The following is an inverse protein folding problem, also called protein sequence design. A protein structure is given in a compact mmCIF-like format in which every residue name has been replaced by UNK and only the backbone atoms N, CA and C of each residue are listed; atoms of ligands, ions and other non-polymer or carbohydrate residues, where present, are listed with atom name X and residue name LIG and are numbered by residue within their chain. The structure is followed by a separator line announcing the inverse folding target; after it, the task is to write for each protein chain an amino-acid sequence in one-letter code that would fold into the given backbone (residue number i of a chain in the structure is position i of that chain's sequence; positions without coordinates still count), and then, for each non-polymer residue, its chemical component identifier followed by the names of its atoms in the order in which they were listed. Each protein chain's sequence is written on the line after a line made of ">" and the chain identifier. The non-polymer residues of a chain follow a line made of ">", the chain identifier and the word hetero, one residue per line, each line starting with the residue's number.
data_IF_092763693837
#
_entry.id   IF_092763693837
#
_cell.length_a   1.000
_cell.length_b   1.000
_cell.length_c   1.000
_cell.angle_alpha   90.00
_cell.angle_beta   90.00
_cell.angle_gamma   90.00
#
_symmetry.space_group_name_H-M   'P 1'
#
loop_
_entity.id
_entity.type
_entity.pdbx_description
1 polymer ?
#
# COMPACT_ATOMS: atom_id res chain seq x y z
N UNK A 1 22.06 1.00 -12.87
CA UNK A 1 20.78 0.88 -13.13
C UNK A 1 19.93 1.32 -11.84
N UNK A 2 19.97 0.82 -10.76
CA UNK A 2 18.65 1.12 -9.75
C UNK A 2 18.84 2.91 -9.39
N UNK A 3 20.04 3.57 -9.77
CA UNK A 3 19.61 5.09 -9.52
C UNK A 3 19.09 5.51 -10.93
N UNK A 4 18.94 5.07 -12.02
CA UNK A 4 18.17 5.19 -13.44
C UNK A 4 16.41 4.84 -13.28
N UNK A 5 16.50 3.98 -12.87
CA UNK A 5 15.12 3.45 -12.50
C UNK A 5 14.56 4.48 -11.56
N UNK A 6 15.48 4.94 -10.31
CA UNK A 6 14.89 5.48 -9.37
C UNK A 6 14.65 7.02 -9.97
N UNK A 7 15.46 7.79 -10.70
CA UNK A 7 15.26 8.70 -11.17
C UNK A 7 13.93 9.14 -11.69
N UNK A 8 13.40 8.65 -12.55
CA UNK A 8 12.11 8.16 -13.46
C UNK A 8 11.39 8.03 -12.39
N UNK A 9 10.87 6.68 -11.75
CA UNK A 9 10.16 6.07 -10.29
C UNK A 9 9.32 7.44 -9.84
N UNK A 10 10.80 7.58 -9.39
CA UNK A 10 10.66 8.66 -8.01
C UNK A 10 9.48 9.98 -8.60
N UNK A 11 10.01 10.74 -9.18
CA UNK A 11 9.22 12.21 -9.80
C UNK A 11 7.70 11.24 -10.22
N UNK A 12 7.86 10.35 -10.94
CA UNK A 12 6.22 9.91 -11.71
C UNK A 12 5.51 9.66 -10.97
N UNK A 13 5.42 8.96 -9.74
CA UNK A 13 5.13 8.25 -8.51
C UNK A 13 4.35 9.58 -7.66
N UNK A 14 5.51 10.34 -6.81
CA UNK A 14 4.82 11.47 -6.56
C UNK A 14 4.29 12.59 -7.18
N UNK A 15 4.05 12.77 -8.46
CA UNK A 15 3.19 13.27 -9.14
C UNK A 15 1.77 12.62 -9.35
N UNK A 16 1.83 11.69 -9.37
CA UNK A 16 0.49 11.09 -9.98
C UNK A 16 -0.30 10.56 -8.61
N UNK A 17 0.34 10.06 -7.12
CA UNK A 17 -0.22 9.34 -6.71
C UNK A 17 0.40 10.12 -4.52
N UNK A 18 1.08 10.98 -5.20
CA UNK A 18 1.79 11.83 -4.35
C UNK A 18 2.50 10.42 -2.82
N UNK A 19 3.01 9.35 -3.82
CA UNK A 19 4.00 8.30 -2.93
C UNK A 19 4.93 8.99 -2.50
N UNK A 20 5.16 8.34 -0.82
CA UNK A 20 6.29 8.95 -0.19
C UNK A 20 7.26 7.86 -0.28
N UNK A 21 7.37 6.98 -1.33
CA UNK A 21 8.90 5.71 -1.27
C UNK A 21 9.15 4.72 -0.41
N UNK A 22 8.16 4.18 -0.10
CA UNK A 22 8.50 2.91 1.17
C UNK A 22 9.19 1.82 0.30
N UNK A 23 9.45 2.02 -0.84
CA UNK A 23 9.92 1.15 -1.57
C UNK A 23 9.12 -0.61 -1.96
N UNK A 24 8.18 -0.38 -1.39
CA UNK A 24 7.02 -1.72 -1.33
C UNK A 24 5.66 -1.13 -1.80
N UNK A 25 5.54 -1.19 -3.20
CA UNK A 25 4.09 -0.39 -3.96
C UNK A 25 3.37 -1.45 -4.00
N UNK A 26 1.72 -1.15 -3.14
CA UNK A 26 0.94 -1.71 -2.88
C UNK A 26 -0.68 -1.27 -3.26
N UNK A 27 -0.52 -0.28 -4.91
CA UNK A 27 -1.05 0.58 -4.95
C UNK A 27 -2.40 -0.04 -5.80
N UNK A 28 -2.07 -1.46 -6.25
CA UNK A 28 -3.25 -2.09 -6.63
C UNK A 28 -4.51 -2.69 -5.57
N UNK A 29 -3.55 -3.06 -4.30
CA UNK A 29 -4.58 -3.37 -3.35
C UNK A 29 -4.95 -2.41 -2.63
N UNK A 30 -4.59 -0.75 -2.82
CA UNK A 30 -5.02 -0.32 -2.08
C UNK A 30 -5.83 1.11 -2.94
N UNK A 31 -6.76 0.56 -4.03
CA UNK A 31 -7.33 1.35 -4.88
C UNK A 31 -6.89 2.92 -5.39
N UNK A 32 -5.77 2.52 -5.91
CA UNK A 32 -4.99 3.35 -6.23
C UNK A 32 -4.51 4.17 -5.28
N UNK A 33 -4.34 4.30 -3.71
CA UNK A 33 -3.69 5.26 -2.93
C UNK A 33 -2.95 4.92 -2.30
N UNK A 34 -1.74 5.97 -2.09
CA UNK A 34 -0.70 5.47 -1.78
C UNK A 34 -0.78 5.40 -0.12
N UNK A 35 -0.91 4.10 0.50
CA UNK A 35 -1.13 3.79 1.52
C UNK A 35 -0.08 5.06 3.24
N UNK A 36 0.66 5.26 2.62
CA UNK A 36 1.88 5.80 3.47
C UNK A 36 1.52 7.60 3.15
N UNK A 37 0.84 8.14 2.78
CA UNK A 37 0.27 9.16 2.87
C UNK A 37 -0.72 9.17 4.23
N UNK A 38 -1.35 8.63 5.15
CA UNK A 38 -1.57 8.09 5.72
C UNK A 38 -0.60 8.99 7.31
N UNK A 39 -0.91 9.70 8.22
CA UNK A 39 0.12 10.11 9.09
C UNK A 39 0.35 9.17 10.22
N UNK A 40 -0.25 7.92 10.19
CA UNK A 40 0.00 6.74 10.91
C UNK A 40 0.37 5.53 10.24
N UNK A 41 0.90 5.94 8.74
CA UNK A 41 1.73 4.79 8.00
C UNK A 41 0.76 3.13 7.33
N UNK A 42 -0.79 3.24 8.23
CA UNK A 42 -1.31 2.22 7.92
C UNK A 42 -1.64 1.38 6.34
N UNK A 43 -1.42 0.09 6.26
CA UNK A 43 -1.49 0.01 5.03
C UNK A 43 -2.85 -1.35 5.02
N UNK A 44 -3.19 -1.39 6.38
CA UNK A 44 -4.49 -2.70 6.56
C UNK A 44 -5.74 -2.22 7.31
N UNK A 45 -6.73 -1.89 7.04
CA UNK A 45 -7.91 -0.98 7.39
C UNK A 45 -7.65 0.01 8.09
N UNK A 46 -9.00 0.90 8.06
CA UNK A 46 -8.88 2.21 8.64
C UNK A 46 -8.78 1.98 9.92
N UNK A 47 -8.08 2.73 10.79
CA UNK A 47 -7.24 3.33 12.28
C UNK A 47 -8.87 3.30 13.11
N UNK A 48 -10.00 3.53 12.72
CA UNK A 48 -11.09 3.85 13.69
C UNK A 48 -11.51 5.41 13.71
N UNK A 49 -10.00 6.10 13.17
CA UNK A 49 -10.34 8.02 13.45
C UNK A 49 -10.94 8.48 12.09
N UNK A 50 -11.83 7.74 11.69
CA UNK A 50 -12.43 8.64 10.82
C UNK A 50 -13.30 9.01 10.97
N UNK A 51 -13.32 10.69 10.66
CA UNK A 51 -14.22 11.45 10.87
C UNK A 51 -15.50 11.42 9.83
N UNK A 52 -16.94 12.14 10.70
CA UNK A 52 -18.38 11.72 10.37
C UNK A 52 -18.06 12.19 8.66
N UNK A 53 -17.46 13.53 8.23
CA UNK A 53 -17.31 14.23 7.07
C UNK A 53 -16.32 12.98 5.90
N UNK A 54 -15.55 11.94 6.30
CA UNK A 54 -14.34 11.22 5.55
C UNK A 54 -13.29 11.71 6.00
N UNK A 55 -12.87 12.85 6.40
CA UNK A 55 -11.87 13.84 6.81
C UNK A 55 -10.93 12.29 8.44
N UNK A 56 -9.49 12.85 7.66
CA UNK A 56 -8.45 12.24 8.83
C UNK A 56 -8.65 12.43 10.14
N UNK A 57 -8.80 11.92 11.47
CA UNK A 57 -8.60 12.44 12.40
C UNK A 57 -7.26 13.65 12.83
N UNK A 58 -6.38 13.26 12.55
CA UNK A 58 -5.07 13.83 13.12
C UNK A 58 -4.94 15.09 11.93
N UNK A 59 -5.25 14.84 10.20
CA UNK A 59 -5.72 16.73 9.74
C UNK A 59 -6.90 16.50 9.20
N UNK A 60 -7.81 17.05 10.07
CA UNK A 60 -9.25 17.38 9.74
C UNK A 60 -9.54 18.09 8.22
N UNK A 61 -8.64 18.68 7.67
CA UNK A 61 -8.46 19.35 5.87
C UNK A 61 -8.35 18.26 5.10
N UNK A 62 -7.57 17.09 5.45
CA UNK A 62 -7.40 16.13 4.79
C UNK A 62 -8.26 14.46 4.68
N UNK A 63 -8.88 14.17 3.89
CA UNK A 63 -9.53 13.11 3.12
C UNK A 63 -8.40 12.10 3.78
N UNK A 64 -9.74 10.79 4.53
CA UNK A 64 -8.60 9.67 4.61
C UNK A 64 -7.93 9.05 3.98
N UNK A 65 -6.91 8.51 3.74
CA UNK A 65 -6.66 7.63 2.78
C UNK A 65 -7.26 6.19 2.84
N UNK A 66 -7.83 5.57 3.75
CA UNK A 66 -8.03 4.78 3.67
C UNK A 66 -9.46 4.36 3.21
N UNK A 67 -10.51 5.37 3.01
CA UNK A 67 -11.52 5.67 2.57
C UNK A 67 -11.64 6.28 1.04
N UNK A 68 -10.17 6.76 0.50
CA UNK A 68 -9.42 7.25 -0.55
C UNK A 68 -9.54 5.51 -1.33
N UNK A 69 -8.89 4.60 -0.46
CA UNK A 69 -8.44 3.17 -0.94
C UNK A 69 -9.47 2.57 -0.93
N UNK A 70 -10.43 3.11 -0.07
CA UNK A 70 -11.68 1.66 -0.50
C UNK A 70 -12.60 2.21 -1.90
N UNK A 71 -12.98 3.50 -1.53
CA UNK A 71 -13.54 3.83 -3.00
C UNK A 71 -12.94 3.83 -3.95
N UNK A 72 -11.16 3.72 -4.13
CA UNK A 72 -10.66 3.37 -5.43
C UNK A 72 -11.21 2.00 -5.91
N UNK A 73 -11.00 1.21 -4.79
CA UNK A 73 -10.74 -0.19 -5.10
C UNK A 73 -11.99 -0.83 -5.75
N UNK A 74 -13.18 -0.18 -4.99
CA UNK A 74 -14.55 -0.53 -5.59
C UNK A 74 -14.70 -0.19 -7.42
N UNK A 75 -14.07 0.91 -8.07
CA UNK A 75 -13.69 1.15 -9.41
C UNK A 75 -12.64 0.39 -9.93
N UNK A 76 -12.21 -0.33 -9.49
CA UNK A 76 -11.27 -1.32 -10.51
C UNK A 76 -11.89 -2.74 -10.97
N UNK A 77 -11.34 -2.84 -12.43
CA UNK A 77 -12.20 -3.91 -12.56
C UNK A 77 -11.85 -5.45 -12.32
N UNK A 78 -10.04 -5.73 -11.92
CA UNK A 78 -9.05 -6.67 -11.86
C UNK A 78 -9.27 -6.63 -10.19
N UNK A 79 -8.97 -5.77 -9.38
CA UNK A 79 -8.07 -5.76 -7.90
C UNK A 79 -9.38 -4.89 -6.73
N UNK A 80 -10.41 -5.57 -7.38
CA UNK A 80 -11.76 -4.94 -6.27
C UNK A 80 -11.14 -5.37 -4.68
N UNK A 81 -11.28 -6.88 -4.76
CA UNK A 81 -11.22 -7.35 -3.35
C UNK A 81 -9.83 -7.43 -2.48
N UNK A 82 -8.68 -7.34 -3.18
CA UNK A 82 -7.62 -6.67 -2.99
C UNK A 82 -7.17 -6.22 -1.36
N UNK A 83 -8.04 -4.97 -1.37
CA UNK A 83 -9.05 -4.58 -0.60
C UNK A 83 -8.85 -4.99 1.15
N UNK A 84 -9.18 -6.17 0.97
CA UNK A 84 -9.51 -7.43 2.30
C UNK A 84 -8.12 -8.31 2.25
N UNK A 85 -7.50 -8.30 1.63
CA UNK A 85 -6.15 -8.88 1.40
C UNK A 85 -5.47 -8.40 2.60
N UNK A 86 -5.03 -9.41 3.69
CA UNK A 86 -3.58 -8.45 4.64
C UNK A 86 -2.49 -8.09 4.34
N UNK A 87 -2.03 -7.18 3.65
CA UNK A 87 -0.69 -6.72 3.41
C UNK A 87 0.35 -6.94 4.77
N UNK A 88 1.58 -7.37 4.23
CA UNK A 88 2.73 -7.03 5.33
C UNK A 88 3.16 -6.10 5.86
N UNK A 89 3.82 -5.73 6.66
CA UNK A 89 4.14 -5.13 7.86
C UNK A 89 5.36 -4.37 6.46
N UNK A 90 5.73 -3.00 6.55
CA UNK A 90 6.31 -2.37 5.74
C UNK A 90 7.69 -2.95 6.02
N UNK A 91 8.62 -2.80 5.28
CA UNK A 91 10.05 -2.82 5.78
C UNK A 91 10.45 -1.65 5.29
N UNK A 92 11.32 -1.13 6.70
CA UNK A 92 11.69 0.34 6.59
C UNK A 92 13.01 0.70 5.83
N UNK A 93 13.86 -0.49 5.77
CA UNK A 93 15.01 -0.76 5.10
C UNK A 93 15.01 -0.41 3.71
N UNK A 94 13.75 -0.66 3.05
CA UNK A 94 13.72 -0.21 1.79
C UNK A 94 13.32 1.10 1.69
N UNK A 95 13.13 2.13 2.24
CA UNK A 95 12.84 3.28 2.29
C UNK A 95 13.77 4.35 1.70
N UNK A 96 12.84 4.95 0.47
CA UNK A 96 13.76 5.53 -0.92
C UNK A 96 14.45 4.64 -1.74
N UNK A 97 14.29 3.07 -1.73
CA UNK A 97 14.85 2.29 -2.65
C UNK A 97 13.43 2.77 -3.73
N UNK A 98 13.91 1.77 -5.23
CA UNK A 98 13.26 1.96 -6.26
C UNK A 98 11.92 0.57 -5.84
N UNK A 99 10.77 1.33 -5.87
CA UNK A 99 9.74 -0.34 -5.85
C UNK A 99 9.57 -1.48 -7.00
N UNK A 100 10.21 -1.23 -7.96
CA UNK A 100 10.10 -1.69 -9.49
C UNK A 100 10.67 -2.84 -9.19
N UNK A 101 12.20 -2.11 -8.72
CA UNK A 101 13.57 -3.21 -8.31
C UNK A 101 13.31 -4.19 -7.36
N UNK A 102 12.59 -4.10 -6.46
CA UNK A 102 12.39 -4.71 -4.79
C UNK A 102 11.32 -5.36 -5.51
N UNK A 103 10.22 -5.43 -6.26
CA UNK A 103 9.15 -6.41 -6.78
C UNK A 103 9.78 -7.51 -7.31
N UNK A 104 11.05 -7.01 -8.54
CA UNK A 104 11.62 -7.68 -9.19
C UNK A 104 12.71 -8.82 -8.95
N UNK A 105 13.34 -8.28 -7.67
CA UNK A 105 14.11 -8.71 -6.79
C UNK A 105 13.64 -9.61 -5.61
N UNK A 106 12.46 -9.72 -5.59
CA UNK A 106 11.22 -10.12 -4.31
C UNK A 106 11.75 -9.87 -3.52
N UNK A 107 12.32 -8.39 -2.55
CA UNK A 107 12.49 -7.80 -1.65
C UNK A 107 11.17 -7.31 -1.32
N UNK A 108 10.62 -7.01 -1.63
CA UNK A 108 9.08 -6.63 -1.47
C UNK A 108 8.49 -7.13 -0.61
N UNK A 109 8.24 -8.92 -1.34
CA UNK A 109 7.29 -10.05 -0.32
C UNK A 109 8.16 -10.59 0.51
N UNK A 110 9.00 -10.05 1.33
CA UNK A 110 9.50 -10.46 2.33
C UNK A 110 8.89 -10.22 3.63
N UNK A 111 8.56 -10.79 4.63
CA UNK A 111 8.17 -10.53 5.78
C UNK A 111 9.27 -10.28 6.85
N UNK A 112 9.18 -9.75 8.17
CA UNK A 112 10.32 -9.34 8.98
C UNK A 112 10.01 -10.56 9.87
N UNK A 113 11.11 -10.70 10.38
CA UNK A 113 11.65 -12.07 11.49
C UNK A 113 10.49 -11.64 12.30
N UNK A 114 9.40 -13.37 12.90
CA UNK A 114 8.84 -13.34 13.94
C UNK A 114 7.37 -12.98 13.09
N UNK A 115 7.53 -12.54 11.83
CA UNK A 115 6.06 -12.11 11.57
C UNK A 115 5.45 -13.40 10.76
N UNK A 116 4.32 -14.00 11.60
CA UNK A 116 3.52 -15.05 11.02
C UNK A 116 2.32 -14.86 10.41
N UNK A 117 1.71 -14.89 9.16
CA UNK A 117 0.54 -15.05 8.78
C UNK A 117 -0.80 -15.42 9.42
N UNK A 118 -2.05 -14.86 10.01
CA UNK A 118 -2.70 -15.54 10.44
C UNK A 118 -3.34 -16.69 9.37
N UNK A 119 -3.54 -17.59 10.08
CA UNK A 119 -4.35 -18.61 8.66
C UNK A 119 -5.47 -18.37 7.97
N UNK A 120 -6.34 -17.98 8.65
CA UNK A 120 -8.00 -17.70 8.14
C UNK A 120 -7.81 -15.97 7.48
N UNK A 121 -6.93 -15.91 7.23
CA UNK A 121 -6.68 -14.05 6.81
C UNK A 121 -6.39 -14.10 5.10
N UNK A 122 -7.30 -13.83 4.44
CA UNK A 122 -6.53 -13.73 2.93
C UNK A 122 -5.48 -12.91 2.74
N UNK A 123 -4.68 -13.50 1.78
CA UNK A 123 -3.00 -12.45 2.05
C UNK A 123 -2.54 -12.27 0.48
N UNK A 124 -1.97 -11.29 0.27
CA UNK A 124 -1.10 -11.49 -0.92
C UNK A 124 0.15 -12.15 -1.07
N UNK A 125 0.47 -13.11 -2.01
CA UNK A 125 1.05 -13.93 -2.15
C UNK A 125 0.98 -15.17 -1.92
N UNK A 126 -0.09 -15.40 -0.87
CA UNK A 126 -0.92 -16.99 -1.09
C UNK A 126 -1.65 -16.83 -1.80
N UNK A 127 -1.83 -17.57 -3.48
CA UNK A 127 -2.53 -17.71 -4.20
C UNK A 127 -3.46 -19.06 -3.26
N UNK A 128 -4.85 -18.40 -3.40
CA UNK A 128 -5.61 -19.20 -3.46
C UNK A 128 -6.15 -19.80 -4.94
N UNK A 129 -6.20 -20.69 -5.45
CA UNK A 129 -6.27 -21.33 -6.40
C UNK A 129 -7.99 -21.87 -6.18
N UNK A 130 -8.67 -21.84 -7.09
CA UNK A 130 -10.06 -21.71 -7.03
C UNK A 130 -10.67 -20.40 -6.28
N UNK A 131 -11.45 -19.50 -7.31
CA UNK A 131 -12.73 -19.97 -8.41
C UNK A 131 -12.36 -19.47 -9.46
#
# INVERSE_FOLDING_TARGET
>A
MERLVLAVEKPLKEAIWDCQMCGQCILHSTGLSCPMRCPKNLRNGPCGGVRPDGNCEVYADKRCVWVEAWEGSQRLPVFKSHIHHLQKPVDWQLQGTSSWINLLSGRDGKAPLGWSPHPALPQRGRVSEGE
#
